data_IF_425513548972
#
_entry.id   IF_425513548972
#
_cell.length_a   1.000
_cell.length_b   1.000
_cell.length_c   1.000
_cell.angle_alpha   90.00
_cell.angle_beta   90.00
_cell.angle_gamma   90.00
#
_symmetry.space_group_name_H-M   'P 1'
#
loop_
_entity.id
_entity.type
_entity.pdbx_description
1 polymer ?
#
# COMPACT_ATOMS: atom_id res chain seq x y z
N UNK A 1 -32.42 2.68 4.65
CA UNK A 1 -31.09 3.40 5.74
C UNK A 1 -30.14 2.77 5.20
N UNK A 2 -29.62 3.02 4.31
CA UNK A 2 -27.84 1.91 4.17
C UNK A 2 -26.71 3.07 4.57
N UNK A 3 -26.38 2.91 5.72
CA UNK A 3 -25.31 2.96 6.36
C UNK A 3 -24.48 1.98 6.45
N UNK A 4 -23.57 1.56 5.17
CA UNK A 4 -22.61 1.03 5.45
C UNK A 4 -21.68 1.30 6.26
N UNK A 5 -21.23 1.21 6.68
CA UNK A 5 -20.16 1.76 7.69
C UNK A 5 -18.76 1.87 6.71
N UNK A 6 -18.30 3.01 6.51
CA UNK A 6 -16.83 2.87 5.96
C UNK A 6 -15.67 2.46 6.86
N UNK A 7 -14.88 2.08 6.51
CA UNK A 7 -13.68 1.40 7.19
C UNK A 7 -12.81 2.51 7.70
N UNK A 8 -12.94 2.77 9.12
CA UNK A 8 -11.72 3.82 9.82
C UNK A 8 -10.74 3.64 9.36
N UNK A 9 -9.66 4.42 8.73
CA UNK A 9 -8.51 4.40 8.12
C UNK A 9 -7.71 4.82 9.12
N UNK A 10 -6.74 4.26 9.95
CA UNK A 10 -5.38 5.11 10.97
C UNK A 10 -5.17 6.96 10.53
N UNK A 11 -4.93 7.41 10.81
CA UNK A 11 -4.69 9.22 10.42
C UNK A 11 -5.77 9.54 10.13
N UNK A 12 -6.69 8.93 9.36
CA UNK A 12 -8.07 10.04 8.78
C UNK A 12 -7.96 9.90 7.28
N UNK A 13 -9.16 10.28 6.97
CA UNK A 13 -9.26 10.48 5.58
C UNK A 13 -9.26 9.19 4.66
N UNK A 14 -9.69 9.21 3.56
CA UNK A 14 -10.24 8.14 2.62
C UNK A 14 -8.92 8.37 1.43
N UNK A 15 -7.62 8.61 1.51
CA UNK A 15 -6.93 8.94 0.44
C UNK A 15 -6.08 7.80 0.32
N UNK A 16 -5.28 7.56 -0.86
CA UNK A 16 -4.31 6.70 -0.73
C UNK A 16 -3.58 5.80 -1.82
N UNK A 17 -2.47 5.40 -1.83
CA UNK A 17 -2.25 5.41 -3.57
C UNK A 17 -2.73 3.74 -3.95
N UNK A 18 -3.58 3.94 -5.28
CA UNK A 18 -4.53 3.17 -5.74
C UNK A 18 -3.12 1.85 -6.53
N UNK A 19 -3.15 0.75 -6.41
CA UNK A 19 -2.40 -0.41 -7.02
C UNK A 19 -3.07 -0.96 -8.28
N UNK A 20 -2.36 -0.06 -9.10
CA UNK A 20 -2.89 -0.08 -10.85
C UNK A 20 -2.20 -1.81 -11.33
N UNK A 21 -1.11 -1.61 -11.19
CA UNK A 21 -0.42 -3.18 -11.71
C UNK A 21 0.73 -3.96 -10.72
N UNK A 22 0.62 -5.14 -10.79
CA UNK A 22 1.96 -5.77 -9.85
C UNK A 22 2.04 -6.67 -11.07
N UNK A 23 3.83 -6.57 -11.30
CA UNK A 23 4.34 -7.46 -12.09
C UNK A 23 4.64 -8.97 -11.62
N UNK A 24 4.72 -9.97 -12.03
CA UNK A 24 4.85 -11.03 -11.89
C UNK A 24 6.69 -11.02 -10.68
N UNK A 25 6.61 -11.95 -9.28
CA UNK A 25 7.91 -11.84 -8.78
C UNK A 25 8.48 -10.43 -8.68
N UNK A 26 7.94 -9.54 -8.75
CA UNK A 26 8.15 -7.99 -8.09
C UNK A 26 7.81 -7.98 -6.51
N UNK A 27 8.43 -7.30 -5.84
CA UNK A 27 8.17 -7.17 -4.41
C UNK A 27 6.74 -7.07 -3.98
N UNK A 28 5.85 -6.85 -4.80
CA UNK A 28 4.45 -6.48 -4.25
C UNK A 28 3.81 -7.59 -4.41
N UNK A 29 4.54 -8.23 -5.89
CA UNK A 29 4.01 -9.56 -5.73
C UNK A 29 3.87 -10.48 -4.73
N UNK A 30 5.65 -10.58 -4.15
CA UNK A 30 5.43 -11.03 -3.48
C UNK A 30 5.54 -10.60 -1.93
N UNK A 31 4.59 -9.69 -1.56
CA UNK A 31 3.93 -8.55 -0.58
C UNK A 31 2.63 -9.16 -0.67
N UNK A 32 1.86 -9.59 -1.91
CA UNK A 32 0.31 -10.31 -1.75
C UNK A 32 -0.24 -8.82 -2.36
N UNK A 33 0.74 -7.51 -3.09
CA UNK A 33 -0.34 -6.55 -3.74
C UNK A 33 -1.32 -7.28 -4.38
N UNK A 34 -2.87 -7.45 -4.52
CA UNK A 34 -3.82 -7.00 -5.37
C UNK A 34 -3.98 -5.83 -6.80
N UNK A 35 -3.85 -5.87 -7.71
CA UNK A 35 -4.12 -5.19 -8.67
C UNK A 35 -5.56 -4.35 -8.39
N UNK A 36 -6.04 -2.86 -8.90
CA UNK A 36 -7.00 -2.44 -9.15
C UNK A 36 -7.84 -2.23 -7.54
N UNK A 37 -7.81 -3.25 -6.59
CA UNK A 37 -8.54 -3.50 -5.37
C UNK A 37 -7.68 -2.71 -4.26
N UNK A 38 -6.32 -2.95 -4.30
CA UNK A 38 -5.55 -2.36 -3.36
C UNK A 38 -5.55 -0.86 -3.16
N UNK A 39 -5.22 -0.44 -2.00
CA UNK A 39 -4.89 0.83 -1.95
C UNK A 39 -4.02 1.25 -0.69
N UNK A 40 -2.81 1.87 -0.86
CA UNK A 40 -2.04 1.86 0.19
C UNK A 40 -1.50 2.92 0.84
N UNK A 41 -2.48 2.83 2.28
CA UNK A 41 -3.03 4.14 3.12
C UNK A 41 -1.62 4.75 4.05
N UNK A 42 -0.61 4.21 4.13
CA UNK A 42 0.05 4.06 5.03
C UNK A 42 1.64 3.37 4.84
N UNK A 43 2.68 3.65 5.06
CA UNK A 43 3.98 3.06 4.79
C UNK A 43 4.91 3.48 6.00
N UNK A 44 5.26 2.77 6.64
CA UNK A 44 6.27 2.72 8.32
C UNK A 44 5.48 3.82 9.05
N UNK A 45 4.47 3.57 9.28
CA UNK A 45 3.50 4.28 10.25
C UNK A 45 3.46 5.82 9.63
N UNK A 46 3.66 6.39 8.64
CA UNK A 46 3.42 7.42 7.67
C UNK A 46 2.21 7.29 6.95
N UNK A 47 1.65 8.43 6.89
CA UNK A 47 -0.08 8.56 6.62
C UNK A 47 0.33 8.63 5.05
N UNK A 48 -0.14 7.99 3.57
CA UNK A 48 -0.60 8.64 2.55
C UNK A 48 -1.33 9.50 2.45
N UNK A 49 -1.86 10.29 3.04
CA UNK A 49 -2.91 11.23 2.09
C UNK A 49 -2.69 13.14 1.84
N UNK A 50 -1.58 12.53 1.34
CA UNK A 50 -1.21 13.76 0.15
C UNK A 50 -0.75 13.09 -0.97
N UNK A 51 -0.97 14.55 -1.98
CA UNK A 51 -0.45 14.19 -3.14
C UNK A 51 0.97 14.83 -3.40
N UNK A 52 2.14 14.00 -2.91
CA UNK A 52 3.57 14.20 -3.21
C UNK A 52 4.27 13.34 -3.19
N UNK A 53 5.68 12.89 -2.83
CA UNK A 53 6.65 12.26 -3.58
C UNK A 53 7.15 10.98 -2.20
N UNK A 54 5.86 11.36 -1.18
CA UNK A 54 6.56 10.26 -0.11
C UNK A 54 6.79 8.92 0.01
N UNK A 55 5.96 8.41 -0.63
CA UNK A 55 5.53 7.28 -0.93
C UNK A 55 6.88 6.63 -1.75
N UNK A 56 7.35 7.34 -2.93
CA UNK A 56 8.54 7.07 -4.07
C UNK A 56 9.47 7.30 -2.62
N UNK A 57 10.11 8.45 -1.88
CA UNK A 57 10.97 8.52 -1.42
C UNK A 57 11.16 7.49 -0.03
N UNK A 58 10.34 6.95 0.61
CA UNK A 58 10.34 5.88 1.35
C UNK A 58 10.70 4.59 0.93
N UNK A 59 10.18 4.40 -0.26
CA UNK A 59 10.61 3.42 -1.08
C UNK A 59 12.25 3.10 -1.37
N UNK A 60 12.35 3.81 -2.23
CA UNK A 60 13.81 4.08 -2.12
C UNK A 60 14.72 4.47 -1.12
N UNK A 61 14.62 4.81 0.25
CA UNK A 61 15.08 5.13 1.16
C UNK A 61 15.29 3.87 1.91
N UNK A 62 14.23 2.75 1.85
CA UNK A 62 14.04 1.40 2.25
C UNK A 62 14.44 0.35 1.06
N UNK A 63 15.36 0.38 0.32
CA UNK A 63 15.75 -0.41 -0.69
C UNK A 63 16.76 -1.75 -0.03
N UNK A 64 16.32 -2.95 -0.20
CA UNK A 64 16.56 -4.51 0.53
C UNK A 64 16.56 -4.23 1.91
N UNK A 65 15.50 -3.56 2.31
CA UNK A 65 14.80 -3.42 3.92
C UNK A 65 13.12 -3.94 4.16
N UNK A 66 12.93 -4.36 4.51
CA UNK A 66 11.39 -4.74 4.65
C UNK A 66 10.60 -3.34 5.34
N UNK A 67 9.78 -2.85 4.93
CA UNK A 67 8.98 -1.50 5.01
C UNK A 67 7.26 -2.29 5.15
N UNK A 68 7.15 -1.37 6.26
CA UNK A 68 5.20 -2.14 6.43
C UNK A 68 4.37 -1.08 5.73
N UNK A 69 3.57 -2.10 5.62
CA UNK A 69 2.66 -1.04 4.43
C UNK A 69 1.00 -1.38 5.50
N UNK A 70 0.05 -0.45 5.10
CA UNK A 70 -0.98 -0.60 5.51
C UNK A 70 -2.12 -0.46 4.44
N UNK A 71 -2.97 -1.47 3.64
CA UNK A 71 -3.89 -1.77 2.44
C UNK A 71 -4.70 -1.80 2.99
N UNK A 72 -5.99 -0.75 2.75
CA UNK A 72 -7.06 -1.15 2.67
C UNK A 72 -7.56 -1.95 0.71
N UNK A 73 -8.39 -3.13 1.62
CA UNK A 73 -8.75 -3.73 0.08
C UNK A 73 -10.10 -3.45 -0.22
N UNK A 74 -10.80 -3.13 -1.66
CA UNK A 74 -12.11 -2.59 -1.89
C UNK A 74 -13.19 -3.98 -2.25
N UNK A 75 -11.89 -5.10 -2.23
CA UNK A 75 -12.56 -6.56 -2.24
C UNK A 75 -13.13 -6.93 -1.13
N UNK A 76 -12.44 -6.87 -0.32
CA UNK A 76 -13.02 -7.24 1.35
C UNK A 76 -13.40 -6.09 2.18
N UNK A 77 -13.53 -5.09 1.65
CA UNK A 77 -13.40 -4.24 2.39
C UNK A 77 -13.09 -3.59 4.04
N UNK A 78 -11.71 -4.02 3.71
CA UNK A 78 -10.96 -4.46 5.50
C UNK A 78 -9.17 -3.67 5.01
N UNK A 79 -9.02 -3.38 5.95
CA UNK A 79 -7.57 -3.20 6.37
C UNK A 79 -6.59 -4.39 6.76
N UNK A 80 -5.66 -4.54 6.04
CA UNK A 80 -4.66 -4.92 6.51
C UNK A 80 -3.08 -5.17 6.23
N UNK A 81 -2.62 -5.47 7.30
CA UNK A 81 -1.04 -4.75 7.13
C UNK A 81 0.05 -6.03 6.04
N UNK A 82 0.93 -5.95 5.57
CA UNK A 82 1.85 -6.54 4.64
C UNK A 82 3.21 -5.89 4.47
N UNK A 83 4.09 -6.56 4.90
CA UNK A 83 5.66 -6.37 4.45
C UNK A 83 5.78 -6.44 3.02
N UNK A 84 6.44 -5.07 2.11
CA UNK A 84 7.16 -5.43 0.91
C UNK A 84 8.66 -5.07 1.36
N UNK A 85 9.45 -5.76 0.57
CA UNK A 85 11.00 -5.49 0.73
C UNK A 85 11.59 -4.92 -1.04
N UNK A 86 11.28 -3.66 -0.90
CA UNK A 86 12.10 -2.49 -1.92
C UNK A 86 13.02 -3.24 -3.16
N UNK A 87 13.30 -3.84 -3.98
CA UNK A 87 14.15 -4.43 -4.25
C UNK A 87 14.76 -3.62 -5.61
N UNK A 88 15.82 -3.75 -6.15
CA UNK A 88 17.08 -3.33 -7.42
C UNK A 88 16.99 -5.13 -8.49
N UNK A 89 16.94 -5.74 -7.39
CA UNK A 89 17.74 -6.59 -7.86
C UNK A 89 16.29 -8.01 -8.58
N UNK A 90 15.53 -7.15 -8.87
CA UNK A 90 13.77 -8.27 -8.98
C UNK A 90 13.58 -8.92 -10.38
N UNK A 91 14.48 -7.66 -11.06
CA UNK A 91 14.38 -7.78 -12.78
C UNK A 91 13.80 -7.09 -13.75
N UNK A 92 13.09 -6.18 -13.10
CA UNK A 92 12.21 -5.14 -13.56
C UNK A 92 12.84 -3.35 -12.65
#
# INVERSE_FOLDING_TARGET
MGSSQSVEIPGGGTEGYHVLRVQENSPGHRAGLEPFFDFIVSINGSRLNKDNDTLKDLLKANVEKPVKMLIYSSKTLELRETSVTPSNMWGG
#
